data_IF_043149801189
#
_entry.id   IF_043149801189
#
_cell.length_a   1.000
_cell.length_b   1.000
_cell.length_c   1.000
_cell.angle_alpha   90.00
_cell.angle_beta   90.00
_cell.angle_gamma   90.00
#
_symmetry.space_group_name_H-M   'P 1'
#
loop_
_entity.id
_entity.type
_entity.pdbx_description
1 polymer ?
#
# COMPACT_ATOMS: atom_id res chain seq x y z
N UNK A 1 14.89 10.61 -26.78
CA UNK A 1 15.88 10.55 -26.15
C UNK A 1 16.29 8.84 -26.28
N UNK A 2 16.72 8.43 -26.96
CA UNK A 2 17.03 6.85 -27.66
C UNK A 2 17.96 6.18 -26.23
N UNK A 3 17.67 5.82 -24.99
CA UNK A 3 18.99 5.33 -24.34
C UNK A 3 19.83 3.85 -25.31
N UNK A 4 21.07 4.66 -26.18
CA UNK A 4 21.84 3.59 -26.28
C UNK A 4 22.44 2.63 -25.51
N UNK A 5 21.57 1.47 -25.93
CA UNK A 5 22.74 0.48 -25.05
C UNK A 5 23.93 0.28 -25.71
N UNK A 6 25.03 0.08 -24.41
CA UNK A 6 26.12 -0.02 -23.53
C UNK A 6 26.47 -0.69 -23.17
N UNK A 7 25.51 -1.91 -23.20
CA UNK A 7 26.17 -3.06 -22.84
C UNK A 7 27.16 -4.45 -23.49
N UNK A 8 26.75 -4.11 -24.78
CA UNK A 8 28.26 -4.88 -25.48
C UNK A 8 29.47 -4.04 -25.46
N UNK A 9 29.62 -2.64 -25.77
CA UNK A 9 30.35 -2.24 -25.19
C UNK A 9 31.01 -2.12 -23.73
N UNK A 10 30.25 -2.04 -23.02
CA UNK A 10 31.06 -2.69 -21.37
C UNK A 10 31.29 -4.19 -21.61
N UNK A 11 30.93 -4.58 -22.21
CA UNK A 11 31.30 -6.27 -22.50
C UNK A 11 32.97 -6.74 -22.61
N UNK A 12 33.12 -5.46 -23.62
CA UNK A 12 33.76 -5.85 -24.54
C UNK A 12 35.48 -5.12 -23.78
N UNK A 13 34.59 -4.31 -22.72
CA UNK A 13 36.14 -3.51 -22.24
C UNK A 13 36.19 -4.01 -20.77
N UNK A 14 35.20 -5.33 -19.89
CA UNK A 14 35.83 -5.83 -19.08
C UNK A 14 36.29 -7.33 -19.66
N UNK A 15 35.96 -7.76 -21.30
CA UNK A 15 36.85 -9.13 -21.39
C UNK A 15 38.33 -8.44 -21.70
N UNK A 16 38.50 -7.03 -22.09
CA UNK A 16 39.90 -6.87 -21.70
C UNK A 16 40.91 -6.32 -20.76
N UNK A 17 39.87 -6.10 -19.59
CA UNK A 17 40.72 -6.29 -18.20
C UNK A 17 41.20 -7.52 -17.28
N UNK A 18 40.82 -8.12 -18.60
CA UNK A 18 41.51 -9.73 -17.41
C UNK A 18 42.60 -9.54 -16.62
N UNK A 19 43.74 -8.39 -16.84
CA UNK A 19 45.19 -8.44 -16.04
C UNK A 19 44.79 -7.81 -14.74
N UNK A 20 43.46 -7.24 -14.53
CA UNK A 20 43.75 -6.15 -13.54
C UNK A 20 43.33 -7.16 -11.76
N UNK A 21 44.36 -7.14 -11.15
CA UNK A 21 44.14 -7.64 -9.42
C UNK A 21 43.07 -7.03 -8.74
N UNK A 22 41.85 -7.48 -9.36
CA UNK A 22 40.63 -7.34 -8.23
C UNK A 22 40.63 -8.34 -6.96
N UNK A 23 41.24 -7.67 -6.07
CA UNK A 23 41.44 -8.77 -4.87
C UNK A 23 40.09 -8.72 -4.28
N UNK A 24 39.32 -9.75 -4.49
CA UNK A 24 37.88 -9.92 -3.60
C UNK A 24 37.90 -9.71 -2.44
N UNK A 25 38.13 -8.44 -1.52
CA UNK A 25 37.46 -8.64 -0.32
C UNK A 25 36.57 -8.46 0.88
N UNK A 26 35.32 -8.77 -0.22
CA UNK A 26 34.54 -9.12 0.10
C UNK A 26 34.03 -10.81 0.66
N UNK A 27 34.46 -11.27 2.16
CA UNK A 27 33.80 -12.42 2.48
C UNK A 27 32.77 -12.59 2.05
N UNK A 28 32.49 -13.58 0.83
CA UNK A 28 31.19 -14.30 0.89
C UNK A 28 30.31 -14.09 1.91
N UNK A 29 28.84 -13.36 2.23
CA UNK A 29 28.15 -13.36 3.19
C UNK A 29 27.68 -14.86 3.30
N UNK A 30 28.06 -15.37 4.43
CA UNK A 30 27.50 -16.76 4.99
C UNK A 30 26.47 -16.85 3.57
N UNK A 31 26.42 -18.50 2.76
CA UNK A 31 25.00 -18.35 1.94
C UNK A 31 23.81 -18.57 2.44
N UNK A 32 24.05 -18.69 3.99
CA UNK A 32 22.71 -18.80 4.64
C UNK A 32 22.09 -18.05 4.96
N UNK A 33 22.66 -16.39 5.18
CA UNK A 33 22.63 -15.30 5.63
C UNK A 33 21.84 -14.65 4.54
N UNK A 34 22.38 -14.63 3.37
CA UNK A 34 21.81 -14.32 1.96
C UNK A 34 20.80 -15.14 1.98
N UNK A 35 20.75 -16.29 1.29
CA UNK A 35 19.19 -16.67 1.28
C UNK A 35 18.02 -16.81 2.29
N UNK A 36 18.80 -16.10 3.69
CA UNK A 36 17.68 -15.84 4.62
C UNK A 36 17.09 -14.17 4.25
N UNK A 37 17.96 -13.34 3.77
CA UNK A 37 17.16 -12.22 3.75
C UNK A 37 16.64 -11.95 2.36
N UNK A 38 16.83 -12.54 1.28
CA UNK A 38 16.31 -13.32 0.23
C UNK A 38 14.46 -14.03 0.19
N UNK A 39 14.84 -14.64 1.18
CA UNK A 39 13.51 -15.56 1.56
C UNK A 39 12.51 -14.01 2.00
N UNK A 40 12.83 -13.55 3.42
CA UNK A 40 12.33 -12.58 4.02
C UNK A 40 11.83 -11.74 2.81
N UNK A 41 12.26 -10.70 2.03
CA UNK A 41 12.07 -10.18 0.73
C UNK A 41 10.85 -10.56 -0.03
N UNK A 42 11.00 -12.18 0.18
CA UNK A 42 9.92 -12.86 -1.14
C UNK A 42 9.14 -12.98 -0.28
N UNK A 43 8.57 -13.34 1.13
CA UNK A 43 7.61 -13.22 2.72
C UNK A 43 6.74 -11.77 2.38
N UNK A 44 7.51 -10.53 2.15
CA UNK A 44 6.83 -9.49 2.23
C UNK A 44 6.20 -9.24 0.82
N UNK A 45 7.22 -9.48 -0.18
CA UNK A 45 6.05 -9.19 -1.59
C UNK A 45 4.87 -10.07 -1.67
N UNK A 46 5.05 -11.29 -1.01
CA UNK A 46 3.80 -12.63 -1.18
C UNK A 46 2.73 -11.53 -0.75
N UNK A 47 2.74 -11.20 0.61
CA UNK A 47 1.91 -10.38 1.38
C UNK A 47 1.30 -9.31 1.12
N UNK A 48 2.35 -8.67 -0.02
CA UNK A 48 2.20 -7.22 -0.52
C UNK A 48 1.08 -7.52 -1.67
N UNK A 49 1.29 -8.50 -2.45
CA UNK A 49 0.48 -8.90 -3.76
C UNK A 49 -0.73 -9.24 -3.09
N UNK A 50 -0.42 -10.29 -1.73
CA UNK A 50 -2.24 -10.65 -1.49
C UNK A 50 -2.80 -9.30 -1.64
N UNK A 51 -2.83 -8.55 -0.74
CA UNK A 51 -3.27 -6.93 -0.41
C UNK A 51 -3.64 -6.10 -1.51
N UNK A 52 -2.57 -6.18 -2.63
CA UNK A 52 -3.14 -5.63 -3.78
C UNK A 52 -4.16 -6.38 -4.55
N UNK A 53 -4.01 -7.59 -4.46
CA UNK A 53 -5.11 -8.56 -5.05
C UNK A 53 -6.62 -8.10 -3.86
N UNK A 54 -6.50 -8.28 -3.41
CA UNK A 54 -7.95 -7.38 -2.27
C UNK A 54 -8.04 -6.26 -3.01
N UNK A 55 -7.02 -5.00 -2.81
CA UNK A 55 -7.47 -4.03 -3.36
C UNK A 55 -7.98 -3.35 -4.64
N UNK A 56 -7.85 -4.95 -5.40
CA UNK A 56 -8.12 -4.62 -6.94
C UNK A 56 -9.86 -5.77 -7.15
N UNK A 57 -9.84 -6.33 -6.05
CA UNK A 57 -11.20 -6.67 -5.80
C UNK A 57 -12.33 -5.95 -5.07
N UNK A 58 -11.62 -4.84 -4.16
CA UNK A 58 -12.66 -3.74 -3.64
C UNK A 58 -13.07 -2.73 -5.05
N UNK A 59 -11.96 -2.45 -5.71
CA UNK A 59 -12.17 -1.61 -7.08
C UNK A 59 -13.33 -1.95 -8.08
N UNK A 60 -13.22 -3.51 -8.01
CA UNK A 60 -13.63 -4.41 -9.49
C UNK A 60 -15.28 -4.47 -8.88
N UNK A 61 -15.57 -5.11 -7.43
CA UNK A 61 -16.71 -4.28 -7.21
C UNK A 61 -17.56 -3.12 -6.80
N UNK A 62 -16.58 -2.46 -6.64
CA UNK A 62 -16.73 -1.13 -6.52
C UNK A 62 -17.52 -0.88 -8.31
N UNK A 63 -16.70 -0.78 -9.13
CA UNK A 63 -17.18 -0.59 -10.95
C UNK A 63 -18.53 -1.54 -10.91
N UNK A 64 -18.58 -2.74 -9.83
CA UNK A 64 -19.76 -3.19 -10.73
C UNK A 64 -21.24 -3.28 -9.79
N UNK A 65 -20.96 -2.36 -8.46
CA UNK A 65 -22.07 -1.61 -8.05
C UNK A 65 -22.56 -0.39 -8.98
N UNK A 66 -21.37 0.17 -9.59
CA UNK A 66 -21.70 1.47 -10.58
C UNK A 66 -22.15 1.05 -11.97
N UNK A 67 -22.41 -0.41 -12.23
CA UNK A 67 -22.71 -0.71 -13.72
C UNK A 67 -24.01 -1.38 -13.50
N UNK A 68 -24.30 -2.12 -12.02
CA UNK A 68 -25.86 -2.48 -11.71
C UNK A 68 -26.96 -1.63 -11.87
N UNK A 69 -26.03 -0.54 -10.89
CA UNK A 69 -27.29 0.57 -10.57
C UNK A 69 -27.59 1.78 -11.85
N UNK A 70 -26.63 1.58 -12.29
CA UNK A 70 -26.76 2.19 -13.86
C UNK A 70 -27.50 1.96 -14.61
N UNK A 71 -28.16 0.24 -14.82
CA UNK A 71 -29.24 -0.40 -15.30
C UNK A 71 -30.33 0.47 -15.37
N UNK A 72 -31.02 0.95 -16.03
CA UNK A 72 -32.72 1.14 -16.33
C UNK A 72 -33.67 0.03 -15.68
N UNK A 73 -33.27 -1.13 -15.65
CA UNK A 73 -34.06 -2.23 -15.04
C UNK A 73 -33.80 -2.26 -13.39
N UNK A 74 -32.55 -1.89 -12.94
CA UNK A 74 -32.16 -2.10 -11.69
C UNK A 74 -33.27 -1.88 -10.92
N UNK A 75 -34.81 -0.96 -10.80
CA UNK A 75 -35.31 -1.07 -9.37
C UNK A 75 -36.84 -1.67 -9.56
N UNK A 76 -36.97 -2.54 -10.88
CA UNK A 76 -37.65 -3.57 -11.00
C UNK A 76 -37.15 -5.33 -11.07
N UNK A 77 -36.09 -5.17 -11.15
CA UNK A 77 -35.27 -6.51 -10.94
C UNK A 77 -34.59 -6.78 -9.85
N UNK A 78 -35.34 -7.40 -8.85
CA UNK A 78 -34.41 -7.93 -7.68
C UNK A 78 -33.23 -8.80 -7.54
N UNK A 79 -33.10 -9.39 -9.21
CA UNK A 79 -31.71 -9.93 -9.22
C UNK A 79 -30.34 -9.32 -8.81
N UNK A 80 -30.81 -8.00 -10.05
CA UNK A 80 -29.96 -7.08 -9.95
C UNK A 80 -29.78 -6.25 -8.39
N UNK A 81 -30.34 -5.78 -7.30
CA UNK A 81 -30.60 -5.62 -6.51
C UNK A 81 -29.92 -6.62 -5.29
N UNK A 82 -30.09 -8.00 -5.39
CA UNK A 82 -29.78 -8.87 -4.87
C UNK A 82 -28.03 -8.59 -5.15
N UNK A 83 -28.20 -8.66 -6.52
CA UNK A 83 -26.27 -8.70 -7.02
C UNK A 83 -25.52 -7.74 -6.26
N UNK A 84 -26.59 -6.04 -6.18
CA UNK A 84 -25.51 -4.79 -5.93
C UNK A 84 -25.53 -5.10 -3.99
N UNK A 85 -26.02 -5.41 -3.46
CA UNK A 85 -26.19 -5.91 -2.05
C UNK A 85 -25.04 -6.79 -1.81
N UNK A 86 -24.77 -7.91 -2.50
CA UNK A 86 -23.60 -8.73 -2.92
C UNK A 86 -22.50 -8.20 -2.82
N UNK A 87 -22.34 -7.50 -3.91
CA UNK A 87 -21.30 -6.67 -4.14
C UNK A 87 -20.99 -5.68 -3.02
N UNK A 88 -21.47 -5.11 -2.00
CA UNK A 88 -21.40 -4.07 -0.95
C UNK A 88 -20.55 -4.93 -0.05
N UNK A 89 -21.50 -5.72 0.69
CA UNK A 89 -21.04 -7.01 1.54
C UNK A 89 -19.78 -7.34 1.28
N UNK A 90 -19.62 -7.45 -0.21
CA UNK A 90 -18.17 -8.38 -0.40
C UNK A 90 -17.24 -7.08 -0.41
N UNK A 91 -17.50 -5.97 -0.51
CA UNK A 91 -16.68 -4.69 -0.52
C UNK A 91 -16.14 -4.65 0.61
N UNK A 92 -17.52 -4.33 1.69
CA UNK A 92 -17.02 -3.83 3.33
C UNK A 92 -15.77 -5.48 3.53
N UNK A 93 -16.20 -6.06 3.43
CA UNK A 93 -15.67 -7.73 4.50
C UNK A 93 -14.00 -7.75 3.04
N UNK A 94 -14.25 -6.82 1.99
CA UNK A 94 -12.41 -7.09 1.26
C UNK A 94 -11.57 -5.95 1.72
N UNK A 95 -12.93 -4.87 2.27
CA UNK A 95 -12.06 -3.13 2.95
C UNK A 95 -11.56 -4.02 4.45
N UNK A 96 -12.20 -4.37 4.89
CA UNK A 96 -11.53 -5.16 6.27
C UNK A 96 -10.54 -6.00 6.26
N UNK A 97 -10.71 -7.10 5.44
CA UNK A 97 -9.35 -7.63 5.22
C UNK A 97 -7.93 -6.64 5.20
N UNK A 98 -7.75 -5.81 3.90
CA UNK A 98 -7.08 -4.83 3.32
C UNK A 98 -6.37 -4.10 4.94
N UNK A 99 -7.53 -3.41 5.86
CA UNK A 99 -7.27 -3.01 6.88
C UNK A 99 -6.03 -3.71 7.63
N UNK A 100 -7.17 -4.79 8.40
CA UNK A 100 -6.27 -5.82 9.12
C UNK A 100 -5.23 -6.14 8.40
N UNK A 101 -4.76 -6.74 7.18
CA UNK A 101 -3.54 -7.02 7.10
C UNK A 101 -2.65 -5.72 6.76
N UNK A 102 -2.67 -4.20 6.39
CA UNK A 102 -1.87 -2.92 6.74
C UNK A 102 -1.49 -2.47 7.96
N UNK A 103 -2.42 -3.32 8.95
CA UNK A 103 -2.14 -3.07 10.47
C UNK A 103 -1.22 -4.37 11.03
N UNK A 104 -1.41 -5.24 10.54
CA UNK A 104 -0.47 -6.76 10.71
C UNK A 104 0.94 -6.31 10.36
N UNK A 105 0.83 -5.59 9.19
CA UNK A 105 2.23 -5.38 8.11
C UNK A 105 2.79 -4.11 8.96
N UNK A 106 2.33 -3.10 9.08
CA UNK A 106 2.71 -2.20 10.23
C UNK A 106 3.46 -2.60 11.54
N UNK A 107 2.95 -3.57 11.91
CA UNK A 107 3.47 -4.00 13.21
C UNK A 107 4.61 -4.79 13.26
N UNK A 108 4.87 -5.28 11.84
CA UNK A 108 6.32 -6.01 11.58
C UNK A 108 7.35 -4.67 10.69
N UNK A 109 7.08 -3.81 10.38
CA UNK A 109 7.86 -2.87 9.69
C UNK A 109 9.07 -2.36 10.80
N UNK A 110 10.17 -2.92 10.61
CA UNK A 110 11.79 -2.78 11.63
C UNK A 110 11.86 -1.35 11.34
N UNK A 111 12.53 -0.72 12.52
CA UNK A 111 13.11 0.67 12.59
C UNK A 111 14.73 0.70 11.93
N UNK A 112 15.03 -0.78 11.57
CA UNK A 112 16.54 -1.10 11.05
C UNK A 112 16.42 -0.19 10.10
N UNK A 113 17.72 0.41 9.63
CA UNK A 113 17.91 0.85 8.69
C UNK A 113 18.71 -0.18 7.79
N UNK A 114 17.88 -1.17 7.59
CA UNK A 114 18.17 -2.31 5.87
C UNK A 114 17.70 -2.17 4.74
N UNK A 115 18.09 -3.14 3.44
CA UNK A 115 17.59 -3.14 2.39
C UNK A 115 15.72 -3.52 2.67
N UNK A 116 15.95 -4.29 2.95
CA UNK A 116 14.81 -5.43 3.25
C UNK A 116 13.51 -4.15 4.32
N UNK A 117 13.71 -3.56 5.05
CA UNK A 117 13.24 -2.75 6.40
C UNK A 117 12.66 -1.65 5.01
N UNK A 118 13.68 -0.92 4.35
CA UNK A 118 13.03 0.22 3.20
C UNK A 118 12.47 -0.28 2.23
N UNK A 119 12.50 -1.30 1.42
CA UNK A 119 11.91 -2.13 0.95
C UNK A 119 10.03 -2.27 1.63
N UNK A 120 10.13 -3.01 2.68
CA UNK A 120 8.86 -3.43 3.47
C UNK A 120 8.06 -1.70 3.80
N UNK A 121 8.86 -0.59 3.82
CA UNK A 121 8.18 0.41 4.16
C UNK A 121 7.64 1.15 2.72
N UNK A 122 8.42 0.96 1.96
CA UNK A 122 8.36 1.64 0.78
C UNK A 122 6.72 1.04 -0.05
N UNK A 123 6.62 -0.51 0.30
CA UNK A 123 5.51 -1.42 -0.27
C UNK A 123 4.49 -0.83 0.49
N UNK A 124 4.30 -1.15 2.08
CA UNK A 124 3.76 -0.44 3.15
C UNK A 124 2.75 1.09 2.53
N UNK A 125 3.64 1.76 2.29
CA UNK A 125 3.10 3.17 1.77
C UNK A 125 2.80 2.95 0.84
N UNK A 126 2.81 2.59 -0.35
CA UNK A 126 2.27 2.32 -2.06
C UNK A 126 1.29 1.60 -1.57
N UNK A 127 0.85 0.69 -1.03
CA UNK A 127 -0.53 -0.48 -0.48
C UNK A 127 -1.28 0.47 0.57
N UNK A 128 -0.70 0.97 1.12
CA UNK A 128 -2.09 2.53 1.93
C UNK A 128 -2.20 3.19 0.86
N UNK A 129 -1.59 3.83 0.12
CA UNK A 129 -1.99 5.00 -0.53
C UNK A 129 -3.37 4.07 -2.01
N UNK A 130 -2.81 2.97 -2.66
CA UNK A 130 -3.78 2.25 -3.24
C UNK A 130 -4.67 1.80 -2.63
N UNK A 131 -4.92 1.66 -1.61
CA UNK A 131 -6.05 1.32 -0.68
C UNK A 131 -6.99 2.49 -0.19
N UNK A 132 -6.46 3.84 0.34
CA UNK A 132 -7.11 4.88 0.06
C UNK A 132 -7.72 5.64 -1.17
N UNK A 133 -7.26 5.02 -2.03
CA UNK A 133 -7.90 5.39 -3.51
C UNK A 133 -8.84 4.39 -3.92
N UNK A 134 -8.89 3.02 -3.65
CA UNK A 134 -10.00 2.11 -3.97
C UNK A 134 -11.32 2.46 -2.99
N UNK A 135 -10.73 2.61 -0.93
CA UNK A 135 -11.82 3.07 -0.22
C UNK A 135 -12.84 4.32 -1.06
N UNK A 136 -11.97 5.44 -1.30
CA UNK A 136 -12.64 6.65 -2.13
C UNK A 136 -13.74 6.47 -3.09
N UNK A 137 -13.31 5.66 -4.49
CA UNK A 137 -13.61 5.03 -4.91
C UNK A 137 -14.97 4.83 -4.72
N UNK A 138 -15.03 3.74 -3.75
CA UNK A 138 -15.93 2.77 -3.11
C UNK A 138 -17.03 3.61 -2.74
N UNK A 139 -16.67 4.96 -1.76
CA UNK A 139 -17.21 5.53 -1.17
C UNK A 139 -18.05 6.42 -2.37
N UNK A 140 -17.62 7.09 -3.19
CA UNK A 140 -18.37 7.71 -4.01
C UNK A 140 -19.25 6.62 -5.22
N UNK A 141 -19.07 5.70 -5.12
CA UNK A 141 -19.86 5.11 -5.65
C UNK A 141 -21.25 4.43 -5.00
N UNK A 142 -21.39 4.59 -3.85
CA UNK A 142 -21.91 3.95 -2.64
C UNK A 142 -23.20 5.67 -2.56
N UNK A 143 -22.37 6.55 -2.67
CA UNK A 143 -22.82 8.09 -2.42
C UNK A 143 -23.79 8.53 -3.59
N UNK A 144 -23.37 7.75 -5.08
CA UNK A 144 -23.98 8.31 -6.11
C UNK A 144 -25.14 7.46 -6.49
N UNK A 145 -25.15 5.88 -5.25
CA UNK A 145 -26.48 4.91 -5.21
C UNK A 145 -27.41 5.69 -3.81
N UNK A 146 -26.79 6.53 -3.57
CA UNK A 146 -27.96 6.88 -1.98
C UNK A 146 -28.34 8.16 -2.88
N UNK A 147 -27.81 9.13 -3.53
CA UNK A 147 -27.83 10.56 -3.92
C UNK A 147 -29.45 10.00 -5.10
N UNK A 148 -29.20 9.01 -6.00
CA UNK A 148 -30.38 8.83 -7.19
C UNK A 148 -31.57 7.96 -5.97
N UNK A 149 -31.52 7.17 -5.07
CA UNK A 149 -32.34 6.63 -4.09
C UNK A 149 -33.16 7.52 -3.92
N UNK A 150 -32.86 8.91 -3.16
CA UNK A 150 -32.99 9.77 -1.84
C UNK A 150 -33.70 10.51 -2.99
N UNK A 151 -33.36 10.74 -4.33
CA UNK A 151 -34.40 11.68 -5.37
C UNK A 151 -35.88 10.64 -5.84
N UNK A 152 -35.55 9.61 -6.03
CA UNK A 152 -36.65 8.65 -6.04
C UNK A 152 -37.77 8.80 -5.45
N UNK A 153 -36.86 8.39 -3.75
CA UNK A 153 -38.02 8.72 -2.93
C UNK A 153 -38.72 9.73 -2.69
N UNK A 154 -37.45 11.39 -2.99
CA UNK A 154 -38.70 12.55 -2.85
C UNK A 154 -39.77 12.13 -3.86
N UNK A 155 -39.64 12.12 -5.25
CA UNK A 155 -40.15 11.79 -6.32
C UNK A 155 -41.52 10.95 -5.86
N UNK A 156 -41.70 9.97 -5.44
CA UNK A 156 -42.77 8.94 -4.77
C UNK A 156 -43.72 9.69 -3.90
N UNK A 157 -43.06 10.37 -2.62
CA UNK A 157 -43.52 11.57 -1.46
C UNK A 157 -44.24 12.35 -2.33
N UNK A 158 -43.94 13.34 -3.69
CA UNK A 158 -44.31 14.25 -4.05
C UNK A 158 -45.98 13.81 -5.01
N UNK A 159 -45.59 12.39 -5.70
CA UNK A 159 -46.25 12.26 -6.97
C UNK A 159 -47.19 11.64 -6.06
N UNK A 160 -47.44 11.00 -4.63
CA UNK A 160 -48.82 10.54 -3.96
C UNK A 160 -49.64 12.06 -3.11
N UNK A 161 -49.30 13.06 -3.43
CA UNK A 161 -50.13 14.36 -3.01
C UNK A 161 -50.38 14.36 -1.57
N UNK A 162 -49.08 13.61 -1.13
CA UNK A 162 -48.71 14.50 0.42
C UNK A 162 -48.37 15.53 0.55
N UNK A 163 -49.58 16.51 0.93
CA UNK A 163 -49.33 17.91 1.54
C UNK A 163 -47.90 18.20 2.08
N UNK A 164 -47.02 17.87 1.86
CA UNK A 164 -45.53 17.98 2.79
C UNK A 164 -45.23 18.64 2.12
N UNK A 165 -44.27 19.71 2.61
CA UNK A 165 -43.29 21.02 1.99
C UNK A 165 -42.13 19.93 1.78
N UNK A 166 -41.38 20.38 0.87
CA UNK A 166 -40.03 19.90 0.69
C UNK A 166 -39.10 19.99 1.75
N UNK A 167 -39.51 21.09 2.72
CA UNK A 167 -38.86 21.51 3.78
C UNK A 167 -39.17 19.94 5.09
N UNK A 168 -40.12 20.11 4.98
CA UNK A 168 -40.30 19.20 5.91
C UNK A 168 -40.92 17.45 5.81
N UNK A 169 -40.60 17.23 4.44
CA UNK A 169 -40.11 15.62 3.24
C UNK A 169 -38.77 15.55 3.78
N UNK A 170 -37.81 16.89 3.70
CA UNK A 170 -36.30 16.35 4.21
C UNK A 170 -36.29 16.40 5.93
N UNK A 171 -36.97 17.15 6.03
CA UNK A 171 -36.61 16.81 7.79
C UNK A 171 -37.51 15.17 8.41
N UNK A 172 -38.34 15.02 7.50
CA UNK A 172 -38.49 13.24 7.87
C UNK A 172 -37.77 12.54 7.49
N UNK A 173 -36.67 12.72 6.23
CA UNK A 173 -35.70 11.96 5.46
C UNK A 173 -34.61 11.67 7.11
N UNK A 174 -34.31 12.95 7.14
CA UNK A 174 -33.31 13.05 8.30
C UNK A 174 -33.66 12.53 9.74
N UNK A 175 -34.62 12.57 10.04
CA UNK A 175 -35.34 12.03 11.42
C UNK A 175 -35.47 10.23 10.82
N UNK A 176 -35.32 9.87 9.45
CA UNK A 176 -34.98 8.26 9.65
C UNK A 176 -36.68 7.85 10.09
N UNK A 177 -37.62 8.36 10.44
CA UNK A 177 -38.95 8.15 10.58
C UNK A 177 -40.46 8.75 10.23
N UNK A 178 -39.90 7.77 9.29
CA UNK A 178 -41.28 7.16 8.33
C UNK A 178 -42.84 6.52 8.94
N UNK A 179 -42.85 6.49 9.82
CA UNK A 179 -44.06 5.96 10.79
C UNK A 179 -44.62 7.35 10.97
N UNK A 180 -43.83 8.75 11.35
CA UNK A 180 -45.00 9.92 11.14
C UNK A 180 -45.53 10.32 9.64
N UNK A 181 -45.23 9.99 8.53
CA UNK A 181 -45.58 9.80 7.39
C UNK A 181 -46.72 8.52 6.87
N UNK A 182 -46.85 7.68 7.54
CA UNK A 182 -47.98 6.24 7.60
C UNK A 182 -49.24 6.53 8.43
N UNK A 183 -48.71 7.25 9.37
CA UNK A 183 -49.97 7.74 10.60
C UNK A 183 -50.72 8.99 10.24
N UNK A 184 -50.23 10.04 9.04
CA UNK A 184 -51.12 11.00 8.44
C UNK A 184 -51.68 10.52 7.13
N UNK A 185 -51.97 9.33 6.41
CA UNK A 185 -52.03 8.97 5.40
C UNK A 185 -53.08 8.36 6.10
N UNK A 186 -53.85 8.70 6.05
CA UNK A 186 -56.14 8.02 6.00
C UNK A 186 -55.94 7.11 4.62
N UNK A 187 -55.47 6.06 4.72
CA UNK A 187 -55.17 5.41 3.18
C UNK A 187 -56.63 4.84 3.09
N UNK A 188 -57.67 5.43 2.46
CA UNK A 188 -59.03 5.49 2.33
C UNK A 188 -58.75 4.28 1.07
N UNK A 189 -58.32 4.67 0.12
CA UNK A 189 -57.50 3.79 -1.63
C UNK A 189 -56.87 2.83 -1.67
N UNK A 190 -56.50 2.12 -2.61
CA UNK A 190 -56.10 0.67 -2.50
C UNK A 190 -54.91 1.57 -3.50
N UNK A 191 -54.79 2.39 -4.24
CA UNK A 191 -53.84 3.18 -4.47
C UNK A 191 -52.62 3.78 -4.00
N UNK A 192 -53.03 4.70 -2.63
CA UNK A 192 -52.80 5.22 -1.90
C UNK A 192 -51.84 3.89 -1.28
N UNK A 193 -52.42 2.73 -0.85
CA UNK A 193 -51.40 1.82 0.07
C UNK A 193 -50.50 1.35 -0.43
N UNK A 194 -50.65 1.43 -2.45
CA UNK A 194 -49.50 0.75 -2.93
C UNK A 194 -48.41 1.72 -2.60
N UNK A 195 -48.58 3.05 -2.96
CA UNK A 195 -47.63 3.86 -3.37
C UNK A 195 -46.90 4.07 -1.57
N UNK A 196 -47.86 4.09 -0.50
CA UNK A 196 -47.03 3.66 0.79
C UNK A 196 -45.93 2.85 0.92
N UNK A 197 -46.45 1.45 0.23
CA UNK A 197 -45.42 0.17 0.22
C UNK A 197 -44.20 0.96 -0.40
N UNK A 198 -44.45 0.65 -1.67
CA UNK A 198 -42.94 1.87 -2.36
C UNK A 198 -42.89 2.61 -1.91
N UNK A 199 -43.28 3.39 -0.97
CA UNK A 199 -42.08 4.35 -0.22
C UNK A 199 -41.13 3.81 0.87
N UNK A 200 -41.82 2.97 1.41
CA UNK A 200 -41.96 1.78 2.71
C UNK A 200 -40.49 1.39 2.42
N UNK A 201 -40.34 -0.11 1.03
CA UNK A 201 -39.72 -0.17 0.71
C UNK A 201 -38.11 0.62 -0.07
N UNK A 202 -38.46 1.56 -0.71
CA UNK A 202 -37.00 2.37 -1.37
C UNK A 202 -36.44 2.99 -0.01
N UNK A 203 -37.42 3.45 0.83
CA UNK A 203 -36.59 3.97 3.01
C UNK A 203 -35.86 2.60 3.04
N UNK A 204 -36.35 1.18 3.21
CA UNK A 204 -35.82 0.49 3.50
C UNK A 204 -34.29 0.17 2.78
N UNK A 205 -34.18 0.49 1.17
CA UNK A 205 -33.01 0.13 0.68
C UNK A 205 -32.18 1.19 1.05
N UNK A 206 -33.02 2.51 0.99
CA UNK A 206 -31.93 4.07 1.27
C UNK A 206 -31.33 3.08 2.87
N UNK A 207 -32.06 2.99 3.75
CA UNK A 207 -31.19 2.61 4.90
C UNK A 207 -30.48 1.62 4.97
N UNK A 208 -30.55 0.60 4.31
CA UNK A 208 -29.19 -0.32 4.21
C UNK A 208 -28.06 0.40 3.16
N UNK A 209 -28.01 1.12 2.48
CA UNK A 209 -27.22 1.40 1.79
C UNK A 209 -26.34 2.95 2.86
N UNK A 210 -26.89 3.96 3.62
CA UNK A 210 -26.49 4.35 4.46
C UNK A 210 -25.46 3.67 5.80
N UNK A 211 -26.09 1.99 6.52
CA UNK A 211 -25.46 1.80 6.91
C UNK A 211 -23.98 0.80 6.32
N UNK A 212 -23.85 0.66 4.87
CA UNK A 212 -23.36 0.47 4.26
C UNK A 212 -22.00 1.53 3.89
N UNK A 213 -22.73 2.88 3.96
CA UNK A 213 -21.80 4.44 4.10
C UNK A 213 -20.94 3.98 5.44
N UNK A 214 -21.93 3.69 6.69
CA UNK A 214 -21.09 3.97 8.15
C UNK A 214 -20.14 2.96 7.80
N UNK A 215 -20.52 1.53 7.71
CA UNK A 215 -19.32 1.01 7.64
C UNK A 215 -17.87 1.49 6.63
N UNK A 216 -18.42 1.98 5.61
CA UNK A 216 -17.01 2.45 4.91
C UNK A 216 -16.47 3.75 5.43
N UNK A 217 -17.45 4.59 6.49
CA UNK A 217 -16.32 5.43 7.54
C UNK A 217 -15.71 5.10 8.52
N UNK A 218 -15.93 3.77 9.12
CA UNK A 218 -15.58 3.03 9.88
C UNK A 218 -14.01 2.84 9.36
N UNK A 219 -13.70 2.05 8.15
CA UNK A 219 -12.72 1.78 7.21
C UNK A 219 -11.66 3.13 7.17
N UNK A 220 -12.67 4.54 6.84
CA UNK A 220 -11.77 5.63 6.43
C UNK A 220 -11.33 5.77 8.18
N UNK A 221 -11.44 5.36 8.90
CA UNK A 221 -10.99 6.15 10.81
C UNK A 221 -10.34 4.98 10.91
N UNK A 222 -10.09 3.91 10.42
CA UNK A 222 -8.89 2.84 10.67
C UNK A 222 -8.07 3.16 9.63
N UNK A 223 -8.09 3.91 8.47
CA UNK A 223 -7.15 3.74 7.92
C UNK A 223 -6.39 5.40 8.04
N UNK A 224 -7.12 6.08 8.86
CA UNK A 224 -6.52 7.66 9.04
C UNK A 224 -5.72 6.94 10.84
N UNK A 225 -5.82 6.20 11.06
CA UNK A 225 -5.34 5.67 12.26
C UNK A 225 -4.16 5.37 11.66
N UNK A 226 -4.12 4.24 10.68
CA UNK A 226 -2.59 4.16 10.35
C UNK A 226 -1.59 5.64 9.63
N UNK A 227 -2.11 6.44 9.12
CA UNK A 227 -1.73 7.72 8.61
C UNK A 227 -1.11 8.25 9.96
N UNK A 228 -1.48 8.75 10.90
CA UNK A 228 -1.77 9.71 12.00
C UNK A 228 -0.05 8.83 12.47
N UNK A 229 0.43 7.66 12.65
CA UNK A 229 1.83 6.85 12.99
C UNK A 229 2.80 6.97 12.32
N UNK A 230 2.76 7.85 10.93
CA UNK A 230 3.70 8.05 9.52
C UNK A 230 4.09 9.12 9.53
N UNK A 231 4.09 9.97 9.93
CA UNK A 231 4.39 11.54 9.47
C UNK A 231 6.14 11.96 9.35
N UNK A 232 6.93 11.05 9.70
CA UNK A 232 8.31 11.71 9.84
C UNK A 232 8.74 11.12 8.88
N UNK A 233 9.05 10.19 7.66
CA UNK A 233 9.86 9.56 7.04
C UNK A 233 9.60 8.89 5.64
N UNK A 234 8.45 8.83 5.22
CA UNK A 234 7.68 8.54 4.09
C UNK A 234 7.68 9.08 2.47
N UNK A 235 7.51 10.55 2.74
CA UNK A 235 7.87 10.96 1.25
C UNK A 235 9.71 11.50 0.59
N UNK A 236 10.04 10.33 0.74
CA UNK A 236 10.78 10.28 -0.75
C UNK A 236 11.29 9.07 -1.26
N UNK A 237 10.98 8.69 -2.30
CA UNK A 237 12.28 8.37 -2.79
C UNK A 237 13.93 8.63 -3.35
N UNK A 238 13.63 9.88 -3.57
CA UNK A 238 14.87 11.21 -3.01
C UNK A 238 15.44 10.56 -1.82
N UNK A 239 14.82 10.80 -0.53
CA UNK A 239 15.55 9.88 1.08
C UNK A 239 16.28 8.92 1.09
N UNK A 240 15.58 7.61 0.45
CA UNK A 240 16.16 6.41 0.16
C UNK A 240 17.29 6.51 -0.78
N UNK A 241 16.96 7.15 -1.90
CA UNK A 241 18.16 7.06 -3.08
C UNK A 241 19.15 7.94 -2.51
N UNK A 242 18.85 8.76 -1.44
CA UNK A 242 20.58 9.61 -0.98
C UNK A 242 21.05 9.03 -0.03
N UNK A 243 19.73 7.88 0.87
CA UNK A 243 20.71 7.20 1.90
C UNK A 243 21.29 5.58 1.23
N UNK A 244 20.88 5.57 0.29
CA UNK A 244 21.72 4.42 -0.66
C UNK A 244 23.44 4.96 -1.61
N UNK A 245 22.63 6.19 -2.01
CA UNK A 245 24.38 6.93 -2.37
C UNK A 245 25.13 6.53 -1.61
N UNK A 246 24.57 7.00 0.14
CA UNK A 246 25.76 7.70 1.43
C UNK A 246 26.51 6.26 2.26
N UNK A 247 25.52 5.04 1.80
CA UNK A 247 26.28 3.88 2.05
C UNK A 247 27.24 3.51 1.37
N UNK A 248 26.88 3.62 -0.19
CA UNK A 248 27.85 3.37 -1.44
C UNK A 248 29.06 4.27 -0.47
N UNK A 249 29.22 5.56 -0.54
CA UNK A 249 29.92 6.32 -0.59
C UNK A 249 31.39 6.14 1.14
N UNK A 250 30.03 5.34 2.03
CA UNK A 250 30.91 5.35 3.03
C UNK A 250 31.69 4.50 2.95
N UNK A 251 31.63 3.06 2.79
CA UNK A 251 31.75 2.06 1.88
C UNK A 251 33.09 2.16 1.27
N UNK A 252 33.16 2.69 0.22
CA UNK A 252 34.27 3.59 -0.48
C UNK A 252 35.16 4.12 0.40
N UNK A 253 34.81 4.88 1.39
CA UNK A 253 35.94 5.41 2.28
C UNK A 253 36.87 4.02 3.02
N UNK A 254 36.16 3.51 3.33
CA UNK A 254 36.38 1.93 4.48
C UNK A 254 37.43 1.16 3.46
N UNK A 255 37.00 0.68 2.43
CA UNK A 255 37.87 0.39 1.30
C UNK A 255 39.08 0.86 1.12
N UNK A 256 39.15 2.35 0.85
CA UNK A 256 40.33 3.35 1.10
C UNK A 256 41.09 3.35 2.16
N UNK A 257 40.16 3.51 3.36
CA UNK A 257 41.44 3.27 4.66
C UNK A 257 41.83 2.13 4.97
N UNK A 258 40.92 0.78 4.68
CA UNK A 258 41.78 -0.63 4.47
C UNK A 258 43.07 -0.53 3.76
N UNK A 259 42.64 -0.30 2.27
CA UNK A 259 44.11 -0.12 1.19
C UNK A 259 45.22 0.34 1.81
N UNK A 260 44.89 1.78 1.94
CA UNK A 260 46.43 3.04 2.62
C UNK A 260 46.81 1.68 4.50
N UNK A 261 45.76 1.63 4.95
CA UNK A 261 46.78 0.25 6.13
C UNK A 261 47.07 -0.71 5.88
N UNK A 262 46.54 -1.40 4.88
CA UNK A 262 47.99 -2.25 3.96
C UNK A 262 48.69 -1.97 3.65
N UNK A 263 48.91 -0.91 2.63
CA UNK A 263 50.18 -0.48 2.09
C UNK A 263 51.39 -0.31 3.52
N UNK A 264 50.95 0.82 4.75
CA UNK A 264 51.22 0.89 5.56
C UNK A 264 52.30 -0.04 6.38
N UNK A 265 51.15 -1.44 6.18
CA UNK A 265 51.55 -2.62 7.08
C UNK A 265 52.55 -3.53 6.06
N UNK A 266 52.36 -3.46 4.94
CA UNK A 266 53.31 -3.76 3.96
C UNK A 266 54.79 -3.37 3.80
N UNK A 267 55.08 -1.69 4.17
CA UNK A 267 56.03 -1.13 4.54
C UNK A 267 56.71 -1.78 5.56
N UNK A 268 56.11 -1.64 6.74
CA UNK A 268 56.49 -1.86 7.69
C UNK A 268 57.04 -3.70 7.98
N UNK A 269 56.52 -4.44 7.55
CA UNK A 269 57.35 -5.69 7.42
C UNK A 269 58.33 -6.21 6.66
N UNK A 270 58.63 -5.07 5.50
CA UNK A 270 59.43 -4.80 4.44
C UNK A 270 60.81 -4.66 4.96
N UNK A 271 60.59 -3.56 6.23
CA UNK A 271 61.66 -2.24 7.04
C UNK A 271 61.81 -3.36 7.78
N UNK A 272 61.19 -4.34 8.63
CA UNK A 272 61.59 -5.39 9.87
C UNK A 272 62.47 -6.65 9.06
N UNK A 273 62.26 -7.00 7.74
CA UNK A 273 63.04 -8.13 7.42
C UNK A 273 64.43 -7.52 6.68
N UNK A 274 64.59 -6.29 6.20
CA UNK A 274 65.83 -5.74 5.70
C UNK A 274 66.11 -5.23 7.02
N UNK A 275 66.08 -4.71 8.40
CA UNK A 275 66.86 -4.80 9.43
C UNK A 275 67.22 -5.92 10.15
N UNK A 276 66.45 -7.41 9.98
CA UNK A 276 67.17 -8.69 10.53
C UNK A 276 68.08 -8.70 9.67
N UNK A 277 68.17 -9.04 8.24
CA UNK A 277 69.01 -9.57 7.06
C UNK A 277 70.53 -8.51 7.61
N UNK A 278 70.51 -6.83 7.47
CA UNK A 278 70.89 -6.57 8.15
C UNK A 278 72.10 -6.99 9.52
N UNK A 279 71.09 -7.11 10.15
CA UNK A 279 71.90 -7.68 11.49
C UNK A 279 72.84 -8.90 11.44
N UNK A 280 72.05 -9.69 10.38
CA UNK A 280 72.63 -10.79 10.35
C UNK A 280 73.62 -10.89 9.54
N UNK A 281 74.10 -10.17 8.30
CA UNK A 281 75.06 -9.98 7.94
C UNK A 281 76.35 -9.62 8.57
N UNK A 282 75.85 -8.66 9.65
CA UNK A 282 77.02 -7.97 10.50
C UNK A 282 77.69 -9.01 11.66
N UNK A 283 76.43 -10.04 11.98
CA UNK A 283 77.14 -11.25 12.88
C UNK A 283 78.13 -11.96 12.44
N UNK A 284 77.52 -12.12 10.63
CA UNK A 284 78.37 -13.38 9.76
C UNK A 284 79.74 -12.52 9.45
N UNK A 285 79.75 -11.28 8.79
CA UNK A 285 81.29 -10.31 8.80
C UNK A 285 82.09 -10.50 10.06
N UNK A 286 81.68 -10.10 11.53
CA UNK A 286 82.27 -10.16 12.67
C UNK A 286 82.89 -12.08 12.76
N UNK A 287 82.16 -12.77 12.58
CA UNK A 287 83.00 -14.35 12.83
C UNK A 287 83.79 -14.45 12.00
N UNK A 288 83.81 -13.93 10.29
CA UNK A 288 85.13 -14.04 9.45
C UNK A 288 86.09 -13.70 9.76
N UNK A 289 85.97 -11.91 10.63
CA UNK A 289 86.99 -11.39 10.90
C UNK A 289 87.73 -11.62 11.71
N UNK A 290 86.88 -12.50 13.01
CA UNK A 290 87.14 -12.73 14.39
C UNK A 290 88.39 -14.38 13.85
#
# INVERSE_FOLDING_TARGET
>A
MRTRDRLAELQHLASGAAGGVYCDTVQPSEPDAAAKHDAHIQDIFREVERMRGWIHDLDNNSQLIRRLHSDPTFHTNKNLQDQLDAAVTASNATGLKVSGALRQFEGRLSTRNDAAARIARLQYAACRRLYADALQRHHTALDAVRAQQLLLLQHQIQLTQLSVSEEECEALLESNNIALFVDNLRAETAEAKRALRDVEARHEELARLEAALVDVRDLFTQLAHLVAQQQDQVDSVEYYALQATEHVGSGGTQLLKGTVSRTKARKKKLGLIVCLAAGFAIVLLVLVLT
#
